data_IF_380000019251
#
_entry.id   IF_380000019251
#
_cell.length_a   1.000
_cell.length_b   1.000
_cell.length_c   1.000
_cell.angle_alpha   90.00
_cell.angle_beta   90.00
_cell.angle_gamma   90.00
#
_symmetry.space_group_name_H-M   'P 1'
#
loop_
_entity.id
_entity.type
_entity.pdbx_description
1 polymer ?
#
# COMPACT_ATOMS: atom_id res chain seq x y z
N UNK A 1 2.13 -19.62 11.36
CA UNK A 1 2.31 -19.50 10.46
C UNK A 1 1.06 -18.63 9.83
N UNK A 2 0.54 -18.22 8.64
CA UNK A 2 -0.76 -17.61 8.13
C UNK A 2 -1.00 -18.82 7.08
N UNK A 3 -2.27 -19.14 7.29
CA UNK A 3 -3.29 -20.09 6.57
C UNK A 3 -4.01 -19.85 6.05
N UNK A 4 -4.46 -19.90 4.36
CA UNK A 4 -5.93 -19.19 3.88
C UNK A 4 -6.68 -20.01 4.07
N UNK A 5 -7.50 -20.61 5.38
CA UNK A 5 -8.59 -21.48 4.40
C UNK A 5 -9.91 -20.98 3.89
N UNK A 6 -10.16 -19.69 3.59
CA UNK A 6 -11.20 -18.85 3.11
C UNK A 6 -10.50 -17.36 2.33
N UNK A 7 -10.64 -17.98 1.44
CA UNK A 7 -9.85 -16.66 0.36
C UNK A 7 -10.78 -15.63 0.56
N UNK A 8 -12.06 -15.75 0.92
CA UNK A 8 -12.74 -14.08 1.10
C UNK A 8 -12.67 -13.38 2.22
N UNK A 9 -11.29 -13.79 2.60
CA UNK A 9 -10.99 -13.20 4.05
C UNK A 9 -9.42 -12.88 3.59
N UNK A 10 -8.86 -13.16 2.97
CA UNK A 10 -7.57 -12.24 2.10
C UNK A 10 -7.66 -11.35 1.20
N UNK A 11 -6.88 -9.85 1.46
CA UNK A 11 -7.43 -8.86 0.42
C UNK A 11 -6.14 -9.19 -0.30
N UNK A 12 -5.08 -10.41 -0.04
CA UNK A 12 -3.93 -10.15 -0.47
C UNK A 12 -3.08 -9.04 -0.58
N UNK A 13 -2.91 -7.79 0.45
CA UNK A 13 -2.35 -6.70 0.24
C UNK A 13 -0.43 -6.69 0.67
N UNK A 14 -0.21 -8.09 0.49
CA UNK A 14 1.39 -8.48 0.62
C UNK A 14 2.04 -8.69 2.51
N UNK A 15 1.27 -7.95 2.86
CA UNK A 15 1.68 -7.70 4.36
C UNK A 15 2.34 -8.86 4.98
N UNK A 16 1.69 -9.67 4.87
CA UNK A 16 2.25 -11.17 5.05
C UNK A 16 3.74 -11.58 4.44
N UNK A 17 3.96 -11.51 3.32
CA UNK A 17 4.45 -11.41 2.57
C UNK A 17 5.92 -10.62 2.63
N UNK A 18 5.67 -9.65 2.89
CA UNK A 18 6.54 -8.11 3.49
C UNK A 18 7.47 -8.57 4.62
N UNK A 19 6.61 -8.72 5.62
CA UNK A 19 7.40 -9.10 7.20
C UNK A 19 8.01 -10.29 7.50
N UNK A 20 8.19 -11.55 6.64
CA UNK A 20 8.79 -12.94 6.53
C UNK A 20 9.70 -12.64 6.74
N UNK A 21 10.82 -12.43 7.84
CA UNK A 21 12.09 -12.74 7.56
C UNK A 21 13.09 -13.61 6.82
N UNK A 22 12.20 -15.00 6.44
CA UNK A 22 12.79 -16.02 6.30
C UNK A 22 12.65 -16.17 4.55
N UNK A 23 11.73 -15.10 4.07
CA UNK A 23 10.91 -15.48 2.80
C UNK A 23 10.45 -16.34 2.02
N UNK A 24 10.13 -16.95 3.56
CA UNK A 24 8.80 -18.85 3.22
C UNK A 24 7.82 -17.89 2.73
N UNK A 25 7.12 -17.43 2.35
CA UNK A 25 6.25 -16.77 1.77
C UNK A 25 5.98 -16.26 0.09
N UNK A 26 5.71 -16.90 -0.82
CA UNK A 26 5.22 -16.37 -2.31
C UNK A 26 3.65 -15.99 -2.13
N UNK A 27 3.36 -15.18 -3.44
CA UNK A 27 2.39 -14.60 -3.12
C UNK A 27 1.55 -15.57 -4.99
N UNK A 28 1.04 -16.57 -4.74
CA UNK A 28 0.28 -17.08 -6.01
C UNK A 28 -0.63 -16.91 -6.54
N UNK A 29 -1.05 -16.65 -7.59
CA UNK A 29 -2.25 -16.93 -8.77
C UNK A 29 -3.17 -17.07 -8.46
N UNK A 30 -4.41 -17.45 -8.30
CA UNK A 30 -5.16 -18.26 -8.66
C UNK A 30 -6.01 -18.24 -9.64
N UNK A 31 -7.33 -19.11 -10.22
CA UNK A 31 -7.29 -19.36 -11.57
C UNK A 31 -8.03 -18.02 -11.99
N UNK A 32 -8.30 -16.83 -11.00
CA UNK A 32 -9.12 -15.31 -11.35
C UNK A 32 -7.98 -14.24 -11.40
N UNK A 33 -6.49 -15.24 -11.07
CA UNK A 33 -5.54 -13.81 -11.17
C UNK A 33 -5.57 -13.03 -9.68
N UNK A 34 -6.20 -13.45 -8.99
CA UNK A 34 -5.67 -12.88 -7.22
C UNK A 34 -4.97 -13.56 -6.86
N UNK A 35 -3.55 -12.65 -6.24
CA UNK A 35 -2.50 -13.24 -5.39
C UNK A 35 -2.55 -13.37 -3.96
N UNK A 36 -2.47 -14.70 -3.54
CA UNK A 36 -2.76 -15.42 -2.23
C UNK A 36 -1.08 -15.70 -1.53
N UNK A 37 -1.42 -15.55 -0.82
CA UNK A 37 0.04 -16.03 0.17
C UNK A 37 0.01 -17.74 0.07
N UNK A 38 1.02 -18.37 -0.22
CA UNK A 38 1.34 -19.60 -0.09
C UNK A 38 2.71 -19.48 1.04
N UNK A 39 2.49 -20.52 1.92
CA UNK A 39 4.12 -20.55 2.71
C UNK A 39 4.63 -22.25 2.84
N UNK A 40 6.36 -21.78 1.95
CA UNK A 40 7.02 -22.71 3.04
C UNK A 40 7.37 -23.35 3.62
N UNK A 41 6.73 -24.49 4.40
CA UNK A 41 6.89 -25.09 5.98
C UNK A 41 8.55 -25.56 6.25
N UNK A 42 9.41 -25.38 4.84
CA UNK A 42 10.55 -25.79 5.17
C UNK A 42 11.38 -24.66 5.54
N UNK A 43 11.27 -23.80 5.13
CA UNK A 43 11.23 -21.62 5.84
C UNK A 43 10.80 -21.39 6.90
N UNK A 44 9.66 -21.88 6.97
CA UNK A 44 9.15 -21.32 7.99
C UNK A 44 9.41 -21.54 9.55
N UNK A 45 10.35 -20.60 10.39
CA UNK A 45 10.59 -20.79 11.47
C UNK A 45 9.08 -20.34 12.65
N UNK A 46 8.23 -20.88 12.13
CA UNK A 46 6.70 -20.16 12.91
C UNK A 46 7.22 -19.00 13.57
N UNK A 47 7.74 -17.81 13.22
CA UNK A 47 7.98 -16.50 14.01
C UNK A 47 6.66 -15.74 14.04
N UNK A 48 5.71 -16.58 13.42
CA UNK A 48 3.63 -15.99 14.02
C UNK A 48 3.98 -14.47 13.20
N UNK A 49 4.88 -13.59 12.78
CA UNK A 49 4.85 -12.47 12.04
C UNK A 49 4.24 -11.88 11.33
N UNK A 50 3.59 -12.87 10.26
CA UNK A 50 2.69 -12.90 9.21
C UNK A 50 1.53 -12.66 9.60
N UNK A 51 0.97 -13.62 10.58
CA UNK A 51 -0.28 -13.52 11.26
C UNK A 51 -0.60 -12.31 11.94
N UNK A 52 0.31 -11.72 12.83
CA UNK A 52 0.68 -9.88 13.30
C UNK A 52 0.98 -8.82 12.65
N UNK A 53 1.00 -9.34 11.30
CA UNK A 53 0.85 -8.32 10.39
C UNK A 53 -0.58 -8.11 9.61
N UNK A 54 -0.97 -9.20 9.56
CA UNK A 54 -2.11 -9.47 8.63
C UNK A 54 -3.49 -8.44 9.20
N UNK A 55 -3.97 -7.25 8.46
CA UNK A 55 -4.70 -6.64 8.38
C UNK A 55 -6.30 -7.59 9.37
N UNK A 56 -6.42 -8.29 8.30
CA UNK A 56 -7.84 -9.23 8.85
C UNK A 56 -8.01 -10.02 9.95
N UNK A 57 -6.49 -10.49 10.26
CA UNK A 57 -6.31 -10.71 11.91
C UNK A 57 -6.17 -9.96 12.86
N UNK A 58 -5.64 -8.87 12.65
CA UNK A 58 -5.55 -7.86 13.76
C UNK A 58 -6.33 -6.96 13.86
N UNK A 59 -6.94 -6.53 14.65
CA UNK A 59 -8.01 -5.81 15.44
C UNK A 59 -7.15 -4.30 15.94
N UNK A 60 -6.53 -3.46 14.93
CA UNK A 60 -5.93 -2.00 15.21
C UNK A 60 -7.47 -1.77 16.39
N UNK A 61 -6.15 -1.30 17.18
CA UNK A 61 -7.01 -0.59 18.88
C UNK A 61 -8.20 0.65 17.65
N UNK A 62 -9.62 0.59 17.54
CA UNK A 62 -10.13 1.42 17.61
C UNK A 62 -10.61 2.45 18.75
N UNK A 63 -9.27 3.21 18.75
CA UNK A 63 -9.61 4.33 20.07
C UNK A 63 -10.56 4.95 19.16
N UNK A 64 -11.90 5.33 19.98
CA UNK A 64 -12.96 6.26 19.66
C UNK A 64 -12.65 7.70 19.28
N UNK A 65 -11.75 7.92 18.23
CA UNK A 65 -11.28 9.31 18.63
C UNK A 65 -12.07 9.98 17.68
N UNK A 66 -12.79 10.95 17.81
CA UNK A 66 -13.59 11.75 16.58
C UNK A 66 -12.93 12.45 15.61
N UNK A 67 -12.94 11.53 14.15
CA UNK A 67 -12.79 12.15 13.58
C UNK A 67 -12.99 12.88 12.67
N UNK A 68 -12.89 14.62 12.31
CA UNK A 68 -13.12 15.42 11.71
C UNK A 68 -13.09 14.87 9.84
N UNK A 69 -14.38 15.06 9.41
CA UNK A 69 -14.55 14.77 8.30
C UNK A 69 -14.88 16.26 7.34
N UNK A 70 -14.46 16.15 6.23
CA UNK A 70 -14.47 17.28 5.25
C UNK A 70 -14.69 16.86 4.11
N UNK A 71 -15.44 17.28 3.44
CA UNK A 71 -15.95 17.66 1.92
C UNK A 71 -15.09 18.61 0.85
N UNK A 72 -14.18 18.14 0.09
CA UNK A 72 -13.54 19.57 -0.83
C UNK A 72 -13.20 18.63 -1.78
N UNK A 73 -12.85 19.52 -3.13
CA UNK A 73 -12.43 19.57 -4.51
C UNK A 73 -11.07 20.36 -4.57
N UNK A 74 -10.68 20.14 -5.76
CA UNK A 74 -9.76 21.16 -6.42
C UNK A 74 -9.93 21.94 -7.15
N UNK A 75 -9.47 23.34 -6.93
CA UNK A 75 -9.69 24.59 -7.53
C UNK A 75 -9.65 24.50 -8.85
N UNK A 76 -8.57 23.45 -9.35
CA UNK A 76 -8.74 23.74 -11.17
C UNK A 76 -9.35 22.45 -11.71
N UNK A 77 -10.21 22.84 -12.77
CA UNK A 77 -10.81 22.16 -13.02
C UNK A 77 -10.26 20.91 -13.72
N UNK A 78 -9.07 21.38 -14.87
CA UNK A 78 -8.17 20.29 -15.20
C UNK A 78 -7.86 19.10 -14.97
N UNK A 79 -8.08 19.15 -13.80
CA UNK A 79 -6.88 18.67 -12.49
C UNK A 79 -8.09 17.36 -11.81
N UNK A 80 -9.10 18.25 -11.46
CA UNK A 80 -10.67 18.01 -11.29
C UNK A 80 -11.13 16.65 -11.88
N UNK A 81 -11.46 17.20 -13.38
CA UNK A 81 -11.84 16.43 -14.36
C UNK A 81 -11.12 14.98 -14.84
N UNK A 82 -9.02 15.41 -14.51
CA UNK A 82 -8.40 14.12 -15.06
C UNK A 82 -8.29 13.25 -13.54
N UNK A 83 -8.90 13.61 -12.73
CA UNK A 83 -9.13 12.61 -11.15
C UNK A 83 -10.58 11.73 -10.89
N UNK A 84 -10.35 10.78 -10.23
CA UNK A 84 -11.96 9.92 -10.19
C UNK A 84 -12.47 10.87 -9.49
N UNK A 85 -12.84 11.73 -8.55
CA UNK A 85 -13.42 12.56 -8.07
C UNK A 85 -13.01 14.03 -7.51
N UNK A 86 -13.57 14.55 -6.04
CA UNK A 86 -12.82 15.56 -5.82
C UNK A 86 -11.22 16.27 -6.63
N UNK A 87 -10.22 15.28 -6.63
CA UNK A 87 -9.25 15.39 -7.05
C UNK A 87 -7.90 15.78 -5.43
N UNK A 88 -8.78 15.25 -4.80
CA UNK A 88 -7.51 15.61 -3.59
C UNK A 88 -6.58 14.85 -3.41
N UNK A 89 -6.24 13.57 -4.17
CA UNK A 89 -5.27 12.83 -4.25
C UNK A 89 -3.88 13.76 -5.36
N UNK A 90 -4.64 14.29 -5.89
CA UNK A 90 -3.61 15.26 -7.07
C UNK A 90 -3.28 16.54 -6.52
N UNK A 91 -3.97 16.81 -5.53
CA UNK A 91 -3.62 17.94 -4.55
C UNK A 91 -2.29 17.70 -3.73
N UNK A 92 -2.65 16.24 -2.74
CA UNK A 92 -1.60 16.11 -1.67
C UNK A 92 -0.24 14.95 -2.77
N UNK A 93 -0.30 14.62 -4.00
CA UNK A 93 0.73 14.12 -4.71
C UNK A 93 1.39 15.68 -4.89
N UNK A 94 0.99 16.41 -5.56
CA UNK A 94 1.66 18.55 -5.69
C UNK A 94 2.47 19.01 -4.07
N UNK A 95 1.51 18.52 -2.78
CA UNK A 95 1.97 19.11 -1.80
C UNK A 95 3.82 18.41 -1.68
N UNK A 96 3.76 17.03 -1.87
CA UNK A 96 4.85 16.24 -1.67
C UNK A 96 5.90 16.45 -2.62
N UNK A 97 5.35 16.54 -3.96
CA UNK A 97 6.51 16.70 -4.65
C UNK A 97 7.57 18.13 -4.70
N UNK A 98 6.42 18.92 -4.50
CA UNK A 98 7.51 20.57 -3.93
C UNK A 98 8.11 20.22 -3.05
N UNK A 99 8.52 19.55 -2.32
CA UNK A 99 8.94 19.30 -1.29
C UNK A 99 10.25 17.97 -1.55
N UNK A 100 10.56 17.94 -2.78
CA UNK A 100 10.94 16.82 -3.24
C UNK A 100 11.28 15.39 -1.78
N UNK A 101 9.68 15.14 -2.16
CA UNK A 101 9.36 13.76 -1.29
C UNK A 101 8.67 12.68 -2.42
N UNK A 102 8.51 11.72 -1.92
CA UNK A 102 8.57 10.43 -2.40
C UNK A 102 6.45 9.96 -2.40
N UNK A 103 6.29 10.09 -3.58
CA UNK A 103 4.84 9.36 -3.76
C UNK A 103 4.67 8.04 -3.83
N UNK A 104 4.03 7.16 -3.62
CA UNK A 104 3.96 5.92 -4.02
C UNK A 104 2.38 5.78 -4.10
N UNK A 105 2.25 4.95 -5.37
CA UNK A 105 0.41 4.87 -5.54
C UNK A 105 0.63 3.94 -6.55
N UNK A 106 -0.47 3.32 -6.87
CA UNK A 106 -0.77 2.07 -7.98
C UNK A 106 -0.89 2.70 -9.50
N UNK A 107 -0.09 2.06 -10.38
CA UNK A 107 0.25 2.27 -11.88
C UNK A 107 0.17 0.94 -12.61
N UNK A 108 -0.40 0.75 -13.80
CA UNK A 108 0.78 -0.06 -14.68
C UNK A 108 1.57 -0.39 -14.90
N UNK A 109 2.71 -1.49 -15.05
CA UNK A 109 4.01 -1.42 -15.52
C UNK A 109 3.94 -1.76 -17.18
N UNK A 110 4.91 -2.02 -17.99
CA UNK A 110 4.86 -2.29 -19.07
C UNK A 110 3.97 -3.39 -19.96
N UNK A 111 4.04 -4.74 -18.53
CA UNK A 111 3.36 -5.81 -18.91
C UNK A 111 1.87 -5.75 -18.52
N UNK A 112 1.29 -4.39 -18.27
CA UNK A 112 0.21 -4.14 -17.79
C UNK A 112 -0.34 -4.63 -16.66
N UNK A 113 0.57 -5.22 -15.76
CA UNK A 113 0.04 -5.52 -14.20
C UNK A 113 0.05 -4.21 -13.30
N UNK A 114 -0.72 -4.09 -12.57
CA UNK A 114 -1.10 -3.03 -11.67
C UNK A 114 -0.31 -3.36 -10.66
N UNK A 115 0.55 -1.98 -10.19
CA UNK A 115 1.95 -2.29 -9.26
C UNK A 115 2.21 -1.40 -8.26
N UNK A 116 1.78 -1.01 -7.07
CA UNK A 116 2.56 -0.16 -6.17
C UNK A 116 3.77 0.68 -6.78
N UNK A 117 3.97 1.66 -7.26
CA UNK A 117 5.24 1.98 -7.65
C UNK A 117 5.60 3.16 -7.57
N UNK A 118 6.54 3.92 -6.82
CA UNK A 118 7.10 5.30 -6.26
C UNK A 118 7.43 6.22 -7.65
N UNK A 119 7.42 7.65 -7.12
CA UNK A 119 7.91 8.84 -8.00
C UNK A 119 8.37 10.14 -7.06
N UNK A 120 9.66 10.41 -7.55
CA UNK A 120 9.73 11.67 -7.19
C UNK A 120 9.05 13.16 -7.88
N UNK A 121 9.21 12.76 -9.31
CA UNK A 121 9.22 13.81 -10.12
C UNK A 121 7.17 13.74 -10.65
N UNK A 122 6.70 15.58 -10.52
CA UNK A 122 5.41 16.01 -10.41
C UNK A 122 4.91 15.42 -11.48
N UNK A 123 5.45 15.05 -12.95
CA UNK A 123 5.12 14.71 -14.04
C UNK A 123 4.87 13.17 -14.30
N UNK A 124 5.62 12.64 -13.57
CA UNK A 124 5.41 10.73 -13.27
C UNK A 124 4.03 11.19 -12.31
N UNK A 125 4.55 11.24 -11.31
CA UNK A 125 3.25 11.11 -10.49
C UNK A 125 1.90 11.40 -10.72
N UNK A 126 1.90 11.97 -12.19
CA UNK A 126 0.27 11.63 -13.23
C UNK A 126 -0.23 10.10 -13.01
N UNK A 127 0.58 9.38 -13.26
CA UNK A 127 0.08 7.64 -13.42
C UNK A 127 -0.25 7.16 -12.18
N UNK A 128 0.00 7.53 -11.41
CA UNK A 128 -0.80 7.31 -10.18
C UNK A 128 -2.36 7.67 -9.88
N UNK A 129 -3.29 8.82 -10.76
CA UNK A 129 -4.20 9.69 -10.41
C UNK A 129 -5.34 7.92 -11.38
N UNK A 130 -6.63 8.00 -10.89
CA UNK A 130 -7.54 7.03 -11.41
C UNK A 130 -7.46 6.13 -10.52
N UNK A 131 -8.80 5.56 -10.41
CA UNK A 131 -9.47 4.34 -9.33
C UNK A 131 -9.11 3.24 -10.42
N UNK A 132 -8.16 2.04 -10.23
CA UNK A 132 -7.82 0.87 -10.69
C UNK A 132 -8.62 -0.15 -10.08
N UNK A 133 -9.79 -0.75 -10.66
CA UNK A 133 -10.65 -1.68 -9.96
C UNK A 133 -9.67 -3.10 -10.31
N UNK A 134 -8.10 -3.27 -10.00
CA UNK A 134 -7.81 -4.78 -10.06
C UNK A 134 -6.79 -4.10 -8.47
N UNK A 135 -6.49 -5.90 -8.00
CA UNK A 135 -5.53 -5.93 -7.37
C UNK A 135 -4.08 -5.24 -7.61
N UNK A 136 -3.61 -4.47 -7.22
CA UNK A 136 -2.31 -3.93 -6.81
C UNK A 136 -1.00 -5.16 -6.07
N UNK A 137 -0.35 -5.02 -6.66
CA UNK A 137 1.02 -6.14 -6.18
C UNK A 137 1.86 -4.98 -5.94
N UNK A 138 1.67 -5.08 -4.09
CA UNK A 138 2.81 -4.13 -3.53
C UNK A 138 4.50 -4.92 -3.66
N UNK A 139 4.86 -5.99 -3.79
CA UNK A 139 5.82 -6.28 -3.79
C UNK A 139 7.43 -5.98 -2.76
N UNK A 140 8.24 -5.32 -2.90
CA UNK A 140 9.06 -4.62 -2.62
C UNK A 140 8.87 -3.16 -1.97
N UNK A 141 7.52 -2.58 -2.71
CA UNK A 141 7.14 -1.18 -1.74
C UNK A 141 7.36 -0.73 -0.53
N UNK A 142 6.42 -1.91 -0.02
CA UNK A 142 6.91 -1.38 1.68
C UNK A 142 8.40 -1.24 2.45
N UNK A 143 8.73 -2.20 2.08
CA UNK A 143 10.56 -2.12 2.32
C UNK A 143 10.93 -0.58 1.67
N UNK A 144 10.81 -0.43 0.62
CA UNK A 144 11.10 0.59 -0.44
C UNK A 144 11.00 2.22 0.41
N UNK A 145 9.51 2.04 0.81
CA UNK A 145 8.64 3.09 1.92
C UNK A 145 9.39 3.02 2.81
N UNK A 146 10.02 2.16 3.58
CA UNK A 146 10.79 2.16 4.71
C UNK A 146 12.03 2.54 4.67
N UNK A 147 12.86 2.63 3.75
CA UNK A 147 14.13 3.42 3.45
C UNK A 147 13.93 4.82 3.04
N UNK A 148 12.94 5.32 2.42
CA UNK A 148 12.67 6.81 2.63
C UNK A 148 12.21 6.81 3.33
N UNK A 149 11.71 6.76 4.93
CA UNK A 149 11.12 6.83 5.68
C UNK A 149 12.40 7.40 6.40
N UNK A 150 13.19 6.01 6.76
CA UNK A 150 14.60 6.30 7.15
C UNK A 150 15.85 7.23 6.98
N UNK A 151 15.39 7.45 5.73
CA UNK A 151 16.18 8.60 5.41
C UNK A 151 15.61 10.23 5.45
N UNK A 152 14.34 10.48 5.97
CA UNK A 152 13.90 11.63 6.02
C UNK A 152 12.75 12.59 5.38
N UNK A 153 12.86 11.42 4.05
CA UNK A 153 12.10 12.21 3.12
C UNK A 153 11.14 11.92 3.46
N UNK A 154 9.70 13.40 3.30
CA UNK A 154 8.15 13.20 2.93
C UNK A 154 8.07 12.09 2.26
N UNK A 155 7.11 11.69 2.89
CA UNK A 155 6.67 10.06 1.75
C UNK A 155 5.08 10.16 2.04
N UNK A 156 4.49 9.77 0.56
CA UNK A 156 3.12 9.64 0.90
C UNK A 156 2.69 8.43 0.10
N UNK A 157 2.06 7.68 0.94
CA UNK A 157 1.62 6.36 0.43
C UNK A 157 0.20 6.29 0.57
N UNK A 158 -0.56 6.00 -1.10
CA UNK A 158 -2.03 5.80 -1.30
C UNK A 158 -1.87 4.30 -1.76
N UNK A 159 -3.09 4.16 -1.14
CA UNK A 159 -3.53 2.34 -1.05
C UNK A 159 -4.86 2.14 -0.63
N UNK A 160 -5.60 1.21 -0.48
CA UNK A 160 -6.47 0.80 -0.03
C UNK A 160 -6.80 0.63 1.24
N UNK A 161 -7.54 0.39 2.25
CA UNK A 161 -7.20 -0.02 3.85
C UNK A 161 -6.91 -0.64 4.02
N UNK A 162 -6.66 -2.04 3.38
CA UNK A 162 -5.68 -3.55 4.17
C UNK A 162 -4.02 -3.31 3.48
N UNK A 163 -3.88 -2.06 2.42
CA UNK A 163 -2.63 -2.17 2.37
C UNK A 163 -2.10 -0.96 2.74
N UNK A 164 -2.74 -0.13 3.69
CA UNK A 164 -2.40 0.87 4.65
C UNK A 164 -2.21 0.05 5.93
N UNK A 165 -2.84 -0.32 6.32
CA UNK A 165 -2.94 -0.58 7.87
C UNK A 165 -1.92 -2.06 7.73
N UNK A 166 -1.47 -2.64 6.48
CA UNK A 166 -0.65 -3.35 6.24
C UNK A 166 1.13 -2.86 6.22
N UNK A 167 0.92 -1.79 5.34
CA UNK A 167 2.46 -0.93 5.57
C UNK A 167 2.74 -0.88 7.52
N UNK A 168 1.46 0.23 8.28
CA UNK A 168 1.88 0.36 9.16
C UNK A 168 2.23 -0.55 10.12
N UNK A 169 1.49 -1.76 10.13
CA UNK A 169 2.36 -3.38 10.91
C UNK A 169 3.47 -3.02 10.41
N UNK A 170 3.62 -3.51 9.05
CA UNK A 170 5.22 -3.85 8.68
C UNK A 170 6.51 -2.48 8.59
N UNK A 171 5.68 -1.55 9.19
CA UNK A 171 6.79 -0.11 9.71
C UNK A 171 7.03 -0.53 11.35
N UNK A 172 6.24 -0.95 11.42
CA UNK A 172 6.12 -1.12 13.07
C UNK A 172 6.42 0.18 14.17
N UNK A 173 6.35 1.56 13.75
CA UNK A 173 6.00 2.36 14.40
C UNK A 173 5.63 3.76 13.64
N UNK A 174 5.63 4.47 14.23
CA UNK A 174 5.35 5.81 13.48
C UNK A 174 6.05 6.44 12.74
N UNK A 175 5.94 7.15 11.52
CA UNK A 175 6.87 8.05 10.85
C UNK A 175 6.35 9.22 10.92
N UNK A 176 6.50 9.98 11.60
CA UNK A 176 5.87 12.03 10.89
C UNK A 176 6.61 12.36 9.52
N UNK A 177 7.10 11.26 9.32
CA UNK A 177 7.20 11.91 7.55
C UNK A 177 6.53 10.98 6.78
N UNK A 178 5.78 10.38 6.97
CA UNK A 178 4.81 9.33 6.01
C UNK A 178 3.16 9.76 5.88
#
# INVERSE_FOLDING_TARGET
>A
MINISNKEICCGCHSCFSTCPQDAIKMVSDYEGFLYPEVDGQLCINCKKCERSCPMLVSLNKENRFTRSYAAWHNDDTIRTASSSGGIFSALMKYISKRNGIVIGAAFDDNMTLRHQHSESPSDTAKFRGSKYLQSTIDNTYFGTKLYLKSGRLTLFSGIPCQITGLYTYLGKDYPNL
#
